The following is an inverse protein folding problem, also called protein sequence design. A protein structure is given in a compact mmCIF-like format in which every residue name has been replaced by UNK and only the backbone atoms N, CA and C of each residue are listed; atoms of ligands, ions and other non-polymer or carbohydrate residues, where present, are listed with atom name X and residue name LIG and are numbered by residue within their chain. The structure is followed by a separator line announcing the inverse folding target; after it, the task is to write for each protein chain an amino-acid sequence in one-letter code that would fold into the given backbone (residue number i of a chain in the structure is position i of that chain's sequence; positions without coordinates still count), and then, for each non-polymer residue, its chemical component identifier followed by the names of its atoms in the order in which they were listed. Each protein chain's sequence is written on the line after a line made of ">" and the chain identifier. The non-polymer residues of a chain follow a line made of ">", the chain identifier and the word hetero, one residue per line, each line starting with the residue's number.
data_IF_446147403900
#
_entry.id   IF_446147403900
#
_cell.length_a   1.000
_cell.length_b   1.000
_cell.length_c   1.000
_cell.angle_alpha   90.00
_cell.angle_beta   90.00
_cell.angle_gamma   90.00
#
_symmetry.space_group_name_H-M   'P 1'
#
loop_
_entity.id
_entity.type
_entity.pdbx_description
1 polymer ?
#
# COMPACT_ATOMS: atom_id res chain seq x y z
N UNK A 1 -15.83 -4.57 24.74
CA UNK A 1 -15.56 -4.43 23.25
C UNK A 1 -14.59 -4.98 22.89
N UNK A 2 -15.16 -6.45 21.75
CA UNK A 2 -13.51 -6.93 21.36
C UNK A 2 -12.34 -5.74 20.90
N UNK A 3 -11.35 -5.76 20.98
CA UNK A 3 -10.15 -5.08 20.47
C UNK A 3 -10.14 -5.17 18.88
N UNK A 4 -10.73 -4.92 18.02
CA UNK A 4 -10.58 -5.41 16.75
C UNK A 4 -9.11 -5.16 16.17
N UNK A 5 -8.60 -6.41 15.75
CA UNK A 5 -7.60 -6.84 15.14
C UNK A 5 -6.78 -5.80 13.96
N UNK A 6 -5.84 -5.29 13.87
CA UNK A 6 -5.49 -4.96 12.41
C UNK A 6 -5.81 -5.62 11.39
N UNK A 7 -5.41 -6.73 11.51
CA UNK A 7 -5.55 -8.06 10.08
C UNK A 7 -7.20 -8.27 10.17
N UNK A 8 -8.13 -7.89 10.72
CA UNK A 8 -9.53 -7.95 10.64
C UNK A 8 -10.03 -6.50 9.99
N UNK A 9 -9.50 -5.69 9.38
CA UNK A 9 -9.35 -4.73 8.55
C UNK A 9 -9.40 -5.03 7.35
N UNK A 10 -10.31 -5.30 6.72
CA UNK A 10 -10.58 -4.81 4.96
C UNK A 10 -9.71 -4.11 4.26
N UNK A 11 -9.10 -2.80 5.05
CA UNK A 11 -8.37 -1.69 3.69
C UNK A 11 -6.87 -2.43 4.38
N UNK A 12 -6.35 -3.11 5.45
CA UNK A 12 -5.07 -3.85 5.52
C UNK A 12 -5.19 -4.52 4.99
N UNK A 13 -5.98 -5.92 4.76
CA UNK A 13 -5.66 -7.18 3.65
C UNK A 13 -5.23 -6.46 2.37
N UNK A 14 -6.15 -5.32 1.69
CA UNK A 14 -5.92 -4.86 0.55
C UNK A 14 -4.73 -4.12 0.09
N UNK A 15 -4.00 -3.31 1.34
CA UNK A 15 -2.76 -3.22 1.23
C UNK A 15 -1.71 -4.77 1.50
N UNK A 16 -1.94 -5.12 2.63
CA UNK A 16 -1.15 -6.47 2.28
C UNK A 16 -1.04 -7.38 1.21
N UNK A 17 -2.09 -7.04 0.13
CA UNK A 17 -2.44 -7.80 -1.13
C UNK A 17 -1.70 -7.01 -2.29
N UNK A 18 -1.74 -5.59 -2.07
CA UNK A 18 -0.90 -4.73 -2.74
C UNK A 18 0.83 -5.13 -3.08
N UNK A 19 1.34 -5.13 -1.72
CA UNK A 19 2.20 -4.94 -1.06
C UNK A 19 2.92 -6.32 -1.85
N UNK A 20 2.50 -7.15 -1.47
CA UNK A 20 2.58 -8.96 -1.83
C UNK A 20 3.11 -8.95 -3.34
N UNK A 21 1.81 -8.79 -4.19
CA UNK A 21 2.00 -8.66 -5.67
C UNK A 21 2.91 -7.37 -6.00
N UNK A 22 3.23 -6.38 -5.20
CA UNK A 22 4.38 -5.47 -6.01
C UNK A 22 5.98 -6.09 -5.31
N UNK A 23 5.79 -7.22 -4.00
CA UNK A 23 6.81 -7.73 -4.00
C UNK A 23 7.50 -8.82 -5.25
N UNK A 24 6.67 -9.28 -5.31
CA UNK A 24 6.41 -10.90 -6.66
C UNK A 24 6.83 -10.28 -8.21
N UNK A 25 6.28 -8.97 -8.09
CA UNK A 25 6.68 -7.82 -9.09
C UNK A 25 7.98 -7.78 -9.85
N UNK A 26 8.25 -7.30 -8.66
CA UNK A 26 9.86 -6.28 -8.27
C UNK A 26 11.22 -7.61 -7.81
N UNK A 27 10.73 -8.45 -7.71
CA UNK A 27 11.55 -9.79 -6.68
C UNK A 27 12.51 -10.31 -8.27
N UNK A 28 12.17 -10.18 -9.70
CA UNK A 28 11.82 -10.86 -10.83
C UNK A 28 12.88 -9.49 -11.61
N UNK A 29 12.84 -8.65 -11.29
CA UNK A 29 13.69 -7.36 -11.90
C UNK A 29 14.97 -7.56 -12.09
N UNK A 30 15.69 -6.35 -13.17
CA UNK A 30 17.29 -6.50 -12.95
C UNK A 30 17.83 -5.68 -12.11
N UNK A 31 19.03 -6.38 -11.58
CA UNK A 31 19.09 -5.26 -10.00
C UNK A 31 19.77 -4.14 -10.19
N UNK A 32 19.74 -3.44 -11.50
CA UNK A 32 19.75 -1.84 -11.50
C UNK A 32 18.46 -1.22 -11.39
N UNK A 33 17.11 -1.92 -11.91
CA UNK A 33 15.50 -1.57 -11.45
C UNK A 33 15.28 -1.84 -10.11
N UNK A 34 15.86 -3.19 -9.53
CA UNK A 34 15.40 -3.47 -8.48
C UNK A 34 16.01 -2.59 -6.59
N UNK A 35 17.26 -2.24 -7.61
CA UNK A 35 17.82 -1.22 -6.14
C UNK A 35 17.73 0.19 -6.37
N UNK A 36 16.78 0.55 -7.67
CA UNK A 36 16.69 2.15 -7.75
C UNK A 36 15.34 2.11 -7.39
N UNK A 37 13.80 1.78 -7.86
CA UNK A 37 12.58 1.99 -8.08
C UNK A 37 12.35 0.80 -8.09
N UNK A 38 12.76 -0.57 -7.68
CA UNK A 38 12.37 -1.79 -6.90
C UNK A 38 11.89 -1.85 -6.01
N UNK A 39 13.04 -1.27 -5.01
CA UNK A 39 13.47 -0.87 -3.43
C UNK A 39 12.09 0.33 -2.93
N UNK A 40 12.01 1.27 -3.86
CA UNK A 40 11.22 2.25 -3.58
C UNK A 40 10.19 2.06 -3.27
N UNK A 41 9.49 1.73 -4.47
CA UNK A 41 8.00 1.00 -4.77
C UNK A 41 8.00 0.03 -3.60
N UNK A 42 8.15 -1.15 -3.12
CA UNK A 42 8.26 -2.54 -2.25
C UNK A 42 7.97 -1.42 -0.43
N UNK A 43 9.44 -0.45 -0.32
CA UNK A 43 8.66 0.12 0.79
C UNK A 43 7.53 0.96 0.97
N UNK A 44 7.43 1.59 -0.45
CA UNK A 44 6.39 2.51 0.10
C UNK A 44 5.23 1.88 0.14
N UNK A 45 4.98 0.83 -0.67
CA UNK A 45 3.58 -0.73 -0.73
C UNK A 45 3.54 -0.72 0.56
N UNK A 46 4.89 -1.41 1.40
CA UNK A 46 4.43 -2.47 2.38
C UNK A 46 4.42 -0.95 3.38
N UNK A 47 4.44 0.16 3.64
CA UNK A 47 4.43 1.41 4.22
C UNK A 47 2.84 1.22 4.51
N UNK A 48 2.26 1.12 3.70
CA UNK A 48 0.50 1.16 3.85
C UNK A 48 0.13 0.37 4.71
N UNK A 49 0.59 -0.85 4.46
CA UNK A 49 0.13 -1.52 5.88
C UNK A 49 0.61 -1.69 7.21
N UNK A 50 1.82 -0.94 7.31
CA UNK A 50 2.34 -0.51 8.51
C UNK A 50 1.93 0.12 9.15
N UNK A 51 1.49 1.29 8.56
CA UNK A 51 0.85 2.57 8.79
C UNK A 51 -0.41 2.33 9.31
N UNK A 52 -0.95 1.40 8.74
CA UNK A 52 -2.70 1.40 8.93
C UNK A 52 -2.37 0.16 10.32
N UNK A 53 -1.61 -0.97 10.54
CA UNK A 53 -1.21 -1.72 11.89
C UNK A 53 -1.09 -0.52 12.74
N UNK A 54 0.32 -0.10 12.88
CA UNK A 54 1.07 1.05 13.75
C UNK A 54 -0.27 2.19 14.29
N UNK A 55 -1.00 2.43 13.24
CA UNK A 55 -2.45 3.44 13.76
C UNK A 55 -3.22 2.82 14.68
N UNK A 56 -3.81 1.92 14.22
CA UNK A 56 -4.66 1.71 14.72
C UNK A 56 -3.72 0.71 16.88
N UNK A 57 -2.70 0.63 16.72
CA UNK A 57 -2.01 -0.14 18.22
C UNK A 57 -1.79 1.09 19.26
N UNK A 58 -2.04 2.32 18.27
CA UNK A 58 -1.79 3.44 19.55
C UNK A 58 -2.72 4.01 20.35
N UNK A 59 -4.27 3.32 19.83
CA UNK A 59 -5.12 3.33 21.08
C UNK A 59 -6.00 5.12 21.18
N UNK A 60 -5.70 5.82 19.92
CA UNK A 60 -6.52 6.67 20.21
C UNK A 60 -6.31 7.81 18.65
N UNK A 61 -7.88 7.72 18.60
CA UNK A 61 -8.72 8.23 17.10
C UNK A 61 -7.72 9.25 16.67
N UNK A 62 -7.12 10.33 17.76
CA UNK A 62 -6.09 11.22 16.71
C UNK A 62 -4.98 10.57 15.97
N UNK A 63 -4.37 10.06 16.74
CA UNK A 63 -3.08 9.05 16.16
C UNK A 63 -3.47 8.17 15.71
N UNK A 64 -4.50 7.17 15.38
CA UNK A 64 -4.99 6.33 14.29
C UNK A 64 -5.35 7.37 12.78
N UNK A 65 -5.92 8.47 13.04
CA UNK A 65 -6.12 9.43 12.20
C UNK A 65 -5.06 10.14 10.88
N UNK A 66 -4.21 10.69 12.33
CA UNK A 66 -2.90 10.75 11.30
C UNK A 66 -2.13 9.49 10.68
N UNK A 67 -1.66 8.33 11.20
CA UNK A 67 -0.78 6.96 10.63
C UNK A 67 -1.83 6.52 9.16
N UNK A 68 -3.18 6.79 9.49
CA UNK A 68 -3.86 6.59 8.18
C UNK A 68 -4.15 7.98 7.04
N UNK A 69 -3.59 8.66 7.29
CA UNK A 69 -2.75 9.82 6.58
C UNK A 69 -1.72 9.37 5.84
N UNK A 70 -0.90 8.95 6.63
CA UNK A 70 0.57 8.54 6.49
C UNK A 70 0.61 7.44 5.16
N UNK A 71 -0.60 6.14 5.66
CA UNK A 71 -0.33 5.18 4.68
C UNK A 71 -1.10 5.72 3.26
N UNK A 72 -2.32 6.81 3.43
CA UNK A 72 -2.64 7.32 2.14
C UNK A 72 -1.49 7.81 1.24
N UNK A 73 -0.97 8.53 2.05
CA UNK A 73 0.70 9.08 1.16
C UNK A 73 1.56 8.31 0.86
N UNK A 74 1.68 7.01 1.58
CA UNK A 74 2.44 5.75 0.86
C UNK A 74 1.85 5.60 -0.32
N UNK A 75 0.45 5.49 -0.40
CA UNK A 75 -0.38 5.18 -1.61
C UNK A 75 -0.06 5.46 -2.82
N UNK A 76 -0.06 7.14 -2.84
CA UNK A 76 0.70 7.85 -3.65
C UNK A 76 1.84 7.85 -4.01
N UNK A 77 3.08 7.69 -3.10
CA UNK A 77 4.10 7.00 -3.46
C UNK A 77 4.14 6.04 -4.20
N UNK A 78 3.18 4.56 -4.15
CA UNK A 78 3.45 3.65 -4.84
C UNK A 78 2.87 3.79 -6.00
N UNK A 79 1.52 4.41 -6.42
CA UNK A 79 1.53 4.63 -7.41
C UNK A 79 2.54 5.67 -8.19
N UNK A 80 3.47 6.57 -7.96
CA UNK A 80 4.08 7.49 -8.42
C UNK A 80 5.00 6.12 -9.40
N UNK A 81 5.40 5.49 -8.18
CA UNK A 81 6.69 4.37 -8.45
C UNK A 81 6.09 3.70 -9.85
N UNK A 82 5.49 3.50 -9.62
CA UNK A 82 4.36 2.00 -10.43
C UNK A 82 4.26 2.76 -11.62
N UNK A 83 3.88 4.19 -12.07
CA UNK A 83 4.19 4.84 -13.23
C UNK A 83 5.53 5.02 -13.60
N UNK A 84 6.17 5.21 -12.84
CA UNK A 84 7.98 5.13 -13.27
C UNK A 84 8.16 3.99 -13.99
N UNK A 85 7.86 3.23 -13.57
CA UNK A 85 8.06 1.30 -13.74
C UNK A 85 7.63 1.42 -14.99
N UNK A 86 6.39 1.51 -15.25
CA UNK A 86 5.36 0.84 -16.40
C UNK A 86 6.09 2.18 -17.64
N UNK A 87 6.94 3.21 -17.35
CA UNK A 87 7.41 4.29 -18.37
C UNK A 87 8.82 3.61 -18.28
N UNK A 88 9.28 3.07 -17.92
CA UNK A 88 10.48 1.83 -17.93
C UNK A 88 10.27 0.95 -18.62
N UNK A 89 8.79 -0.04 -19.35
CA UNK A 89 8.71 -0.91 -19.29
C UNK A 89 9.02 -2.14 -18.66
N UNK A 90 9.29 -1.91 -17.41
CA UNK A 90 9.55 -3.04 -16.28
C UNK A 90 8.29 -4.03 -15.49
N UNK A 91 6.86 -3.22 -16.21
CA UNK A 91 5.71 -3.89 -15.95
C UNK A 91 5.05 -4.39 -17.28
N UNK A 92 4.73 -6.03 -17.39
CA UNK A 92 3.85 -6.39 -18.32
C UNK A 92 2.44 -5.71 -17.67
N UNK A 93 1.87 -5.95 -19.05
CA UNK A 93 0.46 -5.94 -19.28
C UNK A 93 -0.15 -6.66 -18.20
N UNK A 94 -0.15 -7.99 -17.75
CA UNK A 94 -0.52 -8.83 -17.16
C UNK A 94 -0.19 -8.34 -15.71
N UNK A 95 1.04 -7.46 -15.36
CA UNK A 95 1.26 -7.59 -13.86
C UNK A 95 0.43 -5.97 -13.16
N UNK A 96 0.01 -5.09 -14.49
CA UNK A 96 -1.24 -4.32 -14.69
C UNK A 96 -2.19 -4.12 -14.52
N UNK A 97 -2.70 -5.75 -15.07
CA UNK A 97 -3.91 -5.97 -14.87
C UNK A 97 -4.43 -6.46 -13.62
N UNK A 98 -3.84 -7.01 -12.78
CA UNK A 98 -3.67 -7.80 -11.19
C UNK A 98 -3.11 -6.44 -10.42
N UNK A 99 -2.68 -5.51 -10.60
CA UNK A 99 -1.91 -4.44 -9.77
C UNK A 99 -3.43 -3.31 -9.68
N UNK A 100 -3.82 -3.14 -11.15
CA UNK A 100 -4.75 -1.74 -10.61
C UNK A 100 -6.16 -1.60 -10.35
N UNK A 101 -6.45 -2.86 -10.48
CA UNK A 101 -8.06 -3.20 -9.61
C UNK A 101 -7.39 -3.30 -7.95
N UNK A 102 -6.67 -3.58 -7.76
CA UNK A 102 -6.38 -3.11 -6.04
C UNK A 102 -6.05 -2.15 -5.76
N UNK A 103 -5.20 -1.08 -6.74
CA UNK A 103 -5.23 0.06 -6.15
C UNK A 103 -6.17 1.02 -6.57
N UNK A 104 -7.34 0.69 -7.34
CA UNK A 104 -8.95 1.34 -7.63
C UNK A 104 -9.36 1.36 -6.42
N UNK A 105 -9.38 -0.13 -5.94
CA UNK A 105 -10.52 -0.37 -4.38
C UNK A 105 -9.78 0.51 -3.46
N UNK A 106 -8.15 0.26 -3.02
CA UNK A 106 -7.36 0.58 -2.10
C UNK A 106 -7.70 1.66 -1.78
N UNK A 107 -7.51 3.13 -2.62
CA UNK A 107 -7.95 4.43 -2.73
C UNK A 107 -9.21 4.65 -1.69
N UNK A 108 -10.46 4.18 -2.17
CA UNK A 108 -11.60 4.77 -1.89
C UNK A 108 -11.67 3.66 -0.21
N UNK A 109 -11.14 2.37 0.03
CA UNK A 109 -11.28 1.96 0.90
C UNK A 109 -10.76 2.83 2.40
N UNK A 110 -9.23 3.22 1.90
CA UNK A 110 -8.39 4.04 3.21
C UNK A 110 -9.23 5.44 3.53
N UNK A 111 -9.55 5.97 1.94
CA UNK A 111 -10.49 7.40 2.66
C UNK A 111 -11.97 6.65 3.57
N UNK A 112 -12.75 6.03 3.08
CA UNK A 112 -13.29 5.47 4.32
C UNK A 112 -13.31 4.93 5.24
N UNK A 113 -12.04 4.30 5.55
CA UNK A 113 -11.84 3.67 6.92
C UNK A 113 -11.29 4.94 8.03
N UNK A 114 -10.38 6.25 7.18
CA UNK A 114 -9.94 7.47 7.77
C UNK A 114 -11.50 8.30 8.41
N UNK A 115 -12.40 8.29 7.81
CA UNK A 115 -13.85 9.10 7.88
C UNK A 115 -14.49 8.17 9.03
N UNK A 116 -13.96 6.60 9.16
CA UNK A 116 -15.04 6.01 10.00
C UNK A 116 -14.45 6.31 11.51
N UNK A 117 -13.00 6.63 11.86
CA UNK A 117 -12.25 6.93 12.63
C UNK A 117 -13.07 8.15 13.54
N UNK A 118 -13.44 8.32 14.74
CA UNK A 118 -14.11 9.45 15.27
C UNK A 118 -13.10 9.99 15.92
#
# INVERSE_FOLDING_TARGET
>A
MSSKRFQDLEVYRLAERLANEIWKTVQDWEPLAKDTIGRQIVRAADSIGANIAEGLGRGSSPENRRFVRIARGSLYETQHWLRRAYCRNLLSSQQLDTLKPILDELAPRLNAYLNSIK
#
